data_IF_362271044730
#
_entry.id   IF_362271044730
#
_cell.length_a   1.000
_cell.length_b   1.000
_cell.length_c   1.000
_cell.angle_alpha   90.00
_cell.angle_beta   90.00
_cell.angle_gamma   90.00
#
_symmetry.space_group_name_H-M   'P 1'
#
loop_
_entity.id
_entity.type
_entity.pdbx_description
1 polymer ?
#
# COMPACT_ATOMS: atom_id res chain seq x y z
N UNK A 1 12.90 3.71 27.24
CA UNK A 1 11.93 3.73 26.36
C UNK A 1 11.71 4.19 24.75
N UNK A 2 10.85 2.68 24.39
CA UNK A 2 10.90 2.68 22.92
C UNK A 2 10.48 3.59 22.03
N UNK A 3 10.12 4.96 22.48
CA UNK A 3 9.34 5.99 21.85
C UNK A 3 8.37 5.86 21.82
N UNK A 4 7.30 5.97 22.89
CA UNK A 4 5.69 5.39 22.81
C UNK A 4 5.81 7.24 23.62
N UNK A 5 6.26 7.55 24.30
CA UNK A 5 5.81 8.58 24.76
C UNK A 5 6.93 9.99 24.71
N UNK A 6 7.96 9.55 23.62
CA UNK A 6 8.52 10.75 23.68
C UNK A 6 9.95 10.45 22.93
N UNK A 7 11.66 11.42 23.09
CA UNK A 7 12.31 10.52 22.17
C UNK A 7 13.20 9.18 22.47
N UNK A 8 13.53 8.44 21.64
CA UNK A 8 14.52 7.40 21.89
C UNK A 8 15.98 7.49 22.26
N UNK A 9 16.14 6.30 23.07
CA UNK A 9 17.99 6.12 23.50
C UNK A 9 18.26 4.58 23.14
N UNK A 10 18.58 4.73 22.12
CA UNK A 10 18.78 3.45 21.29
C UNK A 10 20.53 3.51 21.13
N UNK A 11 20.75 2.02 20.95
CA UNK A 11 22.09 2.03 20.49
C UNK A 11 22.31 2.19 18.73
N UNK A 12 23.78 2.65 18.65
CA UNK A 12 24.59 3.08 17.37
C UNK A 12 23.64 1.93 16.24
N UNK A 13 23.90 0.73 16.28
CA UNK A 13 23.30 0.09 15.72
C UNK A 13 21.78 0.46 14.77
N UNK A 14 20.82 0.33 16.66
CA UNK A 14 19.38 0.46 16.37
C UNK A 14 18.91 2.18 15.27
N UNK A 15 20.13 3.31 15.74
CA UNK A 15 19.74 4.46 14.92
C UNK A 15 20.32 4.13 13.64
N UNK A 16 20.63 3.61 13.00
CA UNK A 16 21.27 3.63 11.59
C UNK A 16 20.55 2.66 11.22
N UNK A 17 19.89 1.28 11.70
CA UNK A 17 18.79 0.77 11.24
C UNK A 17 17.57 1.49 10.73
N UNK A 18 17.17 2.57 12.07
CA UNK A 18 16.06 3.50 11.88
C UNK A 18 16.20 4.64 10.92
N UNK A 19 17.30 4.76 10.40
CA UNK A 19 17.96 6.16 9.93
C UNK A 19 17.39 5.25 8.35
N UNK A 20 18.08 4.00 8.05
CA UNK A 20 18.44 3.22 6.63
C UNK A 20 16.81 3.18 6.65
N UNK A 21 15.66 2.73 7.35
CA UNK A 21 14.38 2.97 7.17
C UNK A 21 13.70 3.98 6.55
N UNK A 22 13.93 5.19 7.33
CA UNK A 22 13.49 6.46 6.78
C UNK A 22 13.99 7.26 5.43
N UNK A 23 15.22 6.26 5.20
CA UNK A 23 15.57 7.17 3.53
C UNK A 23 15.19 6.03 2.67
N UNK A 24 14.87 4.57 2.94
CA UNK A 24 14.06 3.90 1.99
C UNK A 24 12.72 4.04 1.94
N UNK A 25 12.28 4.76 3.18
CA UNK A 25 10.77 5.29 3.06
C UNK A 25 10.61 6.81 2.25
N UNK A 26 11.66 7.54 2.36
CA UNK A 26 11.40 8.83 1.63
C UNK A 26 11.84 8.36 -0.14
N UNK A 27 12.96 7.51 -0.25
CA UNK A 27 13.27 7.41 -1.54
C UNK A 27 11.87 6.82 -2.52
N UNK A 28 11.67 5.40 -1.91
CA UNK A 28 10.20 4.60 -2.45
C UNK A 28 9.28 6.09 -2.50
N UNK A 29 8.69 6.56 -1.69
CA UNK A 29 7.63 7.79 -2.02
C UNK A 29 7.92 8.82 -2.89
N UNK A 30 9.29 9.42 -2.85
CA UNK A 30 9.69 10.10 -4.28
C UNK A 30 9.22 9.45 -5.53
N UNK A 31 9.83 8.02 -5.56
CA UNK A 31 9.88 7.34 -6.65
C UNK A 31 8.58 6.74 -7.16
N UNK A 32 7.66 6.62 -6.19
CA UNK A 32 6.19 6.61 -6.50
C UNK A 32 5.25 7.76 -6.89
N UNK A 33 5.82 9.03 -6.62
CA UNK A 33 5.31 10.38 -6.94
C UNK A 33 5.33 10.47 -7.98
N UNK A 34 6.61 10.70 -8.72
CA UNK A 34 7.58 10.48 -10.17
C UNK A 34 6.30 9.89 -10.76
N UNK A 35 6.47 8.28 -10.49
CA UNK A 35 5.85 7.52 -11.07
C UNK A 35 4.33 7.60 -11.78
N UNK A 36 3.59 8.34 -10.28
CA UNK A 36 2.17 8.69 -10.53
C UNK A 36 1.66 10.02 -11.54
N UNK A 37 2.67 10.60 -11.22
CA UNK A 37 2.65 11.94 -12.34
C UNK A 37 3.06 11.81 -13.67
N UNK A 38 4.54 10.75 -14.18
CA UNK A 38 4.20 10.39 -15.02
C UNK A 38 3.66 9.60 -16.04
N UNK A 39 2.53 8.50 -15.48
CA UNK A 39 1.89 7.60 -15.69
C UNK A 39 -0.30 8.22 -16.45
N UNK A 40 -0.10 9.00 -15.20
CA UNK A 40 -1.50 9.16 -14.93
C UNK A 40 -1.52 10.90 -15.74
N UNK A 41 -2.05 10.31 -17.31
CA UNK A 41 -2.33 11.64 -17.74
C UNK A 41 -3.60 12.15 -17.74
N UNK A 42 -4.49 11.47 -17.24
CA UNK A 42 -5.82 12.36 -15.99
C UNK A 42 -5.90 12.18 -14.77
N UNK A 43 -6.04 13.20 -14.31
CA UNK A 43 -5.78 13.30 -12.51
C UNK A 43 -7.56 13.89 -11.92
N UNK A 44 -8.08 12.48 -12.08
CA UNK A 44 -9.49 12.84 -11.74
C UNK A 44 -10.22 11.57 -11.13
N UNK A 45 -9.84 10.27 -11.24
CA UNK A 45 -9.98 8.86 -10.86
C UNK A 45 -9.47 8.90 -9.02
N UNK A 46 -10.65 8.24 -8.44
CA UNK A 46 -10.20 8.10 -6.92
C UNK A 46 -9.01 6.89 -6.78
N UNK A 47 -8.47 5.90 -7.73
CA UNK A 47 -7.10 5.73 -7.54
C UNK A 47 -5.97 6.74 -7.52
N UNK A 48 -5.87 7.79 -8.52
CA UNK A 48 -5.08 8.50 -8.35
C UNK A 48 -4.97 9.34 -7.66
N UNK A 49 -5.87 9.85 -6.63
CA UNK A 49 -6.03 10.66 -5.11
C UNK A 49 -5.57 10.26 -4.38
N UNK A 50 -6.43 8.84 -3.99
CA UNK A 50 -6.00 7.68 -3.21
C UNK A 50 -4.21 7.13 -3.39
N UNK A 51 -3.82 6.62 -3.98
CA UNK A 51 -1.78 6.65 -4.27
C UNK A 51 -1.26 8.12 -3.90
N UNK A 52 -1.83 9.20 -4.11
CA UNK A 52 -1.29 10.43 -3.96
C UNK A 52 -1.35 10.41 -2.51
N UNK A 53 -2.91 10.43 -1.79
CA UNK A 53 -2.62 10.56 -0.04
C UNK A 53 -1.98 9.43 0.67
N UNK A 54 -2.20 8.55 0.01
CA UNK A 54 -1.60 7.25 0.79
C UNK A 54 0.54 7.73 0.68
N UNK A 55 0.93 7.71 -0.33
CA UNK A 55 2.03 7.98 -0.93
C UNK A 55 2.83 9.37 -0.06
N UNK A 56 2.03 10.31 0.38
CA UNK A 56 2.29 11.64 0.94
C UNK A 56 2.23 10.77 2.70
N UNK A 57 1.03 10.73 2.94
CA UNK A 57 1.02 10.29 4.31
C UNK A 57 2.21 9.73 4.99
N UNK A 58 2.75 8.34 3.96
CA UNK A 58 3.77 7.80 4.17
C UNK A 58 5.03 8.61 4.91
N UNK A 59 4.67 9.50 3.88
CA UNK A 59 5.77 10.61 3.80
C UNK A 59 5.76 11.59 5.27
N UNK A 60 4.90 11.84 5.37
CA UNK A 60 4.16 12.97 6.84
C UNK A 60 4.64 12.26 8.44
N UNK A 61 4.34 10.71 7.95
CA UNK A 61 4.47 10.01 9.20
C UNK A 61 5.96 9.82 9.36
N UNK A 62 7.10 9.03 8.40
CA UNK A 62 8.16 9.05 8.28
C UNK A 62 8.70 10.43 9.01
N UNK A 63 8.46 11.67 8.63
CA UNK A 63 9.00 12.84 8.85
C UNK A 63 8.80 13.44 9.99
N UNK A 64 7.35 12.84 10.58
CA UNK A 64 7.03 13.26 12.12
C UNK A 64 7.44 12.19 13.21
N UNK A 65 7.56 11.29 12.77
CA UNK A 65 8.34 9.92 13.88
C UNK A 65 9.95 10.16 13.76
N UNK A 66 10.93 10.49 12.65
CA UNK A 66 12.33 10.94 12.84
C UNK A 66 12.22 12.12 13.41
N UNK A 67 11.27 13.18 12.92
CA UNK A 67 11.82 14.99 13.89
C UNK A 67 11.14 14.76 15.71
N UNK A 68 10.05 13.70 15.85
CA UNK A 68 9.65 12.98 17.34
C UNK A 68 11.00 12.66 17.94
N UNK A 69 11.50 11.15 17.74
CA UNK A 69 12.34 10.19 17.67
C UNK A 69 13.60 10.98 18.72
N UNK A 70 14.12 11.52 17.68
CA UNK A 70 15.42 12.66 17.56
C UNK A 70 15.12 14.25 18.25
N UNK A 71 14.30 14.43 18.88
CA UNK A 71 13.61 15.47 19.40
C UNK A 71 14.30 17.16 18.61
N UNK A 72 14.25 16.79 17.28
CA UNK A 72 13.90 17.79 16.69
C UNK A 72 12.84 18.95 16.33
N UNK A 73 11.42 18.66 16.82
CA UNK A 73 10.66 19.07 17.14
C UNK A 73 9.84 19.13 18.49
N UNK A 74 8.81 19.82 18.77
CA UNK A 74 7.98 19.51 19.76
C UNK A 74 7.38 17.99 19.86
N UNK A 75 7.27 17.55 21.04
CA UNK A 75 6.50 15.97 20.66
C UNK A 75 5.07 15.83 20.50
N UNK A 76 4.49 16.62 21.20
CA UNK A 76 3.11 16.80 21.03
C UNK A 76 2.45 17.11 19.70
N UNK A 77 3.25 18.08 19.00
CA UNK A 77 2.82 18.54 17.72
C UNK A 77 3.24 17.28 16.84
N UNK A 78 4.07 17.27 16.67
CA UNK A 78 4.58 15.76 16.07
C UNK A 78 4.01 14.30 16.32
N UNK A 79 3.09 14.23 17.45
CA UNK A 79 2.07 13.07 17.75
C UNK A 79 0.72 13.20 17.02
N UNK A 80 0.45 14.82 16.63
CA UNK A 80 -1.13 15.18 15.63
C UNK A 80 -0.28 14.76 14.48
N UNK A 81 0.60 15.14 14.19
CA UNK A 81 1.00 14.52 12.35
C UNK A 81 0.99 13.68 12.05
N UNK A 82 2.13 12.90 13.42
CA UNK A 82 1.82 11.02 12.60
C UNK A 82 0.60 10.45 12.75
N UNK A 83 -0.80 10.98 13.39
CA UNK A 83 -1.76 10.82 13.60
C UNK A 83 -2.18 10.84 11.87
N UNK A 84 -1.93 12.12 11.63
CA UNK A 84 -2.57 12.59 10.35
C UNK A 84 -1.81 11.66 9.28
N UNK A 85 -0.49 11.50 9.16
CA UNK A 85 0.20 11.02 8.29
C UNK A 85 -0.19 9.17 8.47
N UNK A 86 -0.40 8.68 9.70
CA UNK A 86 -0.78 7.39 9.71
C UNK A 86 -2.44 6.95 9.15
N UNK A 87 -3.33 8.46 9.33
CA UNK A 87 -4.76 7.39 8.79
C UNK A 87 -4.82 7.65 7.17
N UNK A 88 -3.62 9.37 6.45
CA UNK A 88 -4.02 9.00 5.62
C UNK A 88 -2.96 7.95 4.37
N UNK A 89 -1.89 7.49 5.00
CA UNK A 89 -1.01 6.34 4.70
C UNK A 89 -1.81 4.95 4.43
N UNK A 90 -2.72 4.67 6.39
CA UNK A 90 -3.59 3.44 6.73
C UNK A 90 -4.65 3.19 5.77
N UNK A 91 -5.34 4.37 5.99
CA UNK A 91 -6.95 4.04 5.10
C UNK A 91 -6.74 4.22 3.50
N UNK A 92 -5.74 5.26 2.99
CA UNK A 92 -5.05 5.19 1.44
C UNK A 92 -4.96 4.62 0.86
N UNK A 93 -4.09 3.83 1.37
CA UNK A 93 -3.93 2.22 0.87
C UNK A 93 -4.71 1.00 0.85
N UNK A 94 -5.96 1.45 1.56
CA UNK A 94 -7.19 0.36 1.78
C UNK A 94 -7.94 1.16 0.60
N UNK A 95 -7.80 2.20 0.61
CA UNK A 95 -9.34 3.03 -0.85
C UNK A 95 -8.55 2.78 -2.42
N UNK A 96 -6.87 2.95 -1.82
CA UNK A 96 -6.17 2.05 -3.29
C UNK A 96 -6.70 0.48 -3.94
N UNK A 97 -6.44 -0.01 -2.95
CA UNK A 97 -7.27 -1.43 -2.95
C UNK A 97 -8.70 -1.53 -3.36
N UNK A 98 -9.13 -0.85 -2.62
CA UNK A 98 -10.37 -0.91 -3.07
C UNK A 98 -11.35 -0.04 -4.75
N UNK A 99 -10.29 1.05 -4.84
CA UNK A 99 -9.95 1.25 -6.04
C UNK A 99 -9.33 0.89 -7.27
N UNK A 100 -8.70 -0.29 -7.13
CA UNK A 100 -8.50 -1.49 -7.72
C UNK A 100 -9.98 -2.81 -8.09
N UNK A 101 -10.01 -3.01 -7.17
CA UNK A 101 -11.28 -3.64 -6.82
C UNK A 101 -12.61 -3.15 -7.79
N UNK A 102 -13.04 -1.79 -7.99
CA UNK A 102 -13.63 -1.02 -8.44
C UNK A 102 -13.62 -1.47 -10.21
N UNK A 103 -12.13 -1.38 -10.18
CA UNK A 103 -12.04 -1.48 -11.67
C UNK A 103 -12.16 -2.96 -12.34
N UNK A 104 -11.72 -3.82 -11.50
CA UNK A 104 -12.55 -4.92 -11.90
C UNK A 104 -13.66 -6.26 -11.34
N UNK A 105 -14.36 -5.54 -10.55
CA UNK A 105 -15.77 -6.33 -9.60
C UNK A 105 -16.68 -5.61 -10.59
N UNK A 106 -17.75 -6.43 -11.38
CA UNK A 106 -18.94 -5.86 -11.86
C UNK A 106 -20.16 -5.81 -10.75
N UNK A 107 -19.79 -6.64 -9.58
CA UNK A 107 -20.80 -6.76 -9.06
C UNK A 107 -20.71 -5.99 -7.82
N UNK A 108 -21.79 -4.45 -7.65
CA UNK A 108 -22.16 -3.20 -7.14
C UNK A 108 -22.68 -3.56 -5.47
N UNK A 109 -22.80 -5.00 -4.72
CA UNK A 109 -22.69 -5.14 -3.75
C UNK A 109 -21.79 -5.55 -3.18
N UNK A 110 -20.42 -5.95 -3.41
CA UNK A 110 -19.94 -6.62 -2.66
C UNK A 110 -18.80 -5.39 -2.68
N UNK A 111 -18.40 -4.51 -3.32
CA UNK A 111 -17.71 -3.47 -3.84
C UNK A 111 -18.45 -2.42 -2.25
N UNK A 112 -19.73 -2.40 -2.13
CA UNK A 112 -20.29 -1.29 -0.74
C UNK A 112 -19.88 -2.13 0.29
N UNK A 113 -19.75 -3.31 0.54
CA UNK A 113 -19.56 -3.76 1.52
C UNK A 113 -18.29 -3.67 2.11
N UNK A 114 -17.43 -3.68 0.98
CA UNK A 114 -15.56 -3.41 1.09
C UNK A 114 -16.20 -2.24 1.77
N UNK A 115 -16.14 -1.08 1.07
CA UNK A 115 -16.49 0.37 1.88
C UNK A 115 -16.94 0.72 2.88
N UNK A 116 -17.99 -0.18 3.43
CA UNK A 116 -18.17 -0.20 4.68
C UNK A 116 -17.87 -0.63 5.42
N UNK A 117 -16.87 -2.00 5.04
CA UNK A 117 -15.79 -2.38 5.87
C UNK A 117 -14.77 -1.81 6.39
N UNK A 118 -14.02 -0.97 5.54
CA UNK A 118 -12.81 0.05 5.43
C UNK A 118 -13.57 1.26 6.39
N UNK A 119 -15.01 2.18 6.25
CA UNK A 119 -15.17 3.11 7.10
C UNK A 119 -14.96 2.71 8.57
N UNK A 120 -16.20 1.64 8.81
CA UNK A 120 -15.63 0.69 10.08
C UNK A 120 -14.82 0.60 10.84
N UNK A 121 -14.31 0.61 10.04
CA UNK A 121 -12.59 -0.29 10.96
C UNK A 121 -11.53 1.31 10.86
N UNK A 122 -12.09 2.43 10.23
CA UNK A 122 -11.82 3.43 10.38
C UNK A 122 -12.21 4.17 11.68
N UNK A 123 -13.19 4.23 12.02
CA UNK A 123 -13.99 4.37 13.50
C UNK A 123 -13.35 3.49 14.25
N UNK A 124 -13.45 1.99 14.16
CA UNK A 124 -12.89 1.35 15.25
C UNK A 124 -11.47 1.09 15.77
N UNK A 125 -11.00 1.01 14.48
CA UNK A 125 -9.00 1.16 15.13
C UNK A 125 -8.73 2.31 14.90
N UNK A 126 -8.97 3.11 13.81
CA UNK A 126 -8.17 4.38 14.31
C UNK A 126 -8.28 5.30 15.26
N UNK A 127 -9.86 5.82 15.60
CA UNK A 127 -10.08 7.13 16.78
C UNK A 127 -9.73 6.16 18.26
N UNK A 128 -10.28 5.02 18.79
CA UNK A 128 -9.22 4.53 19.88
C UNK A 128 -7.74 4.51 20.17
N UNK A 129 -7.30 3.81 19.15
CA UNK A 129 -5.38 4.38 19.31
C UNK A 129 -5.27 5.79 18.88
N UNK A 130 -6.20 6.95 17.83
CA UNK A 130 -5.66 7.91 18.52
C UNK A 130 -5.64 8.42 19.85
N UNK A 131 -7.04 8.45 20.86
CA UNK A 131 -7.27 8.94 22.02
C UNK A 131 -5.97 8.81 22.62
N UNK A 132 -5.99 7.43 22.71
CA UNK A 132 -5.06 6.58 23.99
C UNK A 132 -3.66 6.99 23.45
N UNK A 133 -3.21 7.04 22.23
CA UNK A 133 -1.86 7.44 21.86
C UNK A 133 -1.44 8.92 21.96
N UNK A 134 -2.43 10.03 21.98
CA UNK A 134 -2.00 11.38 22.34
C UNK A 134 -2.12 11.57 23.84
N UNK A 135 -3.40 10.83 24.62
CA UNK A 135 -3.82 10.90 26.04
C UNK A 135 -2.46 10.39 26.79
N UNK A 136 -1.98 9.79 25.86
CA UNK A 136 -0.41 9.09 26.87
C UNK A 136 0.79 9.99 27.04
N UNK A 137 0.40 10.73 25.57
CA UNK A 137 1.50 11.57 24.98
C UNK A 137 1.02 13.02 25.83
N UNK A 138 -0.30 13.20 26.48
CA UNK A 138 -0.22 14.71 27.16
C UNK A 138 -0.33 14.58 28.59
N UNK A 139 0.25 12.89 28.75
CA UNK A 139 0.83 12.94 30.74
C UNK A 139 0.14 12.30 31.16
N UNK A 140 -1.42 11.48 30.31
CA UNK A 140 -1.90 10.67 31.30
C UNK A 140 -1.45 9.13 31.18
N UNK A 141 -0.78 8.85 32.08
CA UNK A 141 0.18 7.79 31.93
C UNK A 141 -1.09 5.91 32.22
N UNK A 142 -1.99 6.12 32.72
CA UNK A 142 -3.09 5.09 32.67
C UNK A 142 -3.33 4.97 31.50
N UNK A 143 -3.28 5.83 30.13
CA UNK A 143 -3.36 5.25 28.17
C UNK A 143 -2.26 4.25 27.89
N UNK A 144 -1.46 4.51 28.49
CA UNK A 144 0.10 3.55 27.77
C UNK A 144 -0.25 1.67 27.81
N UNK A 145 -0.68 1.52 28.80
CA UNK A 145 -0.71 0.00 28.70
C UNK A 145 -1.95 -0.42 27.70
N UNK A 146 -3.41 -0.03 27.81
CA UNK A 146 -4.43 0.07 26.70
C UNK A 146 -3.82 0.50 25.02
N UNK A 147 -3.01 1.63 25.23
CA UNK A 147 -2.62 1.77 24.11
C UNK A 147 -2.03 0.57 23.48
N UNK A 148 -0.83 0.15 23.73
CA UNK A 148 -0.07 -1.03 23.51
C UNK A 148 -0.90 -2.42 23.07
N UNK A 149 -2.09 -2.11 23.97
CA UNK A 149 -3.03 -3.25 23.28
C UNK A 149 -3.83 -3.22 22.11
N UNK A 150 -4.48 -2.11 22.58
CA UNK A 150 -5.24 -1.74 21.37
C UNK A 150 -4.22 -1.53 20.06
N UNK A 151 -2.90 -1.06 20.18
CA UNK A 151 -1.66 -1.05 18.93
C UNK A 151 -2.29 -2.57 18.22
N UNK A 152 -1.96 -3.12 18.50
CA UNK A 152 -1.63 -4.80 18.35
C UNK A 152 -2.81 -5.31 17.76
N UNK A 153 -3.92 -4.97 18.35
CA UNK A 153 -5.90 -5.08 17.87
C UNK A 153 -5.88 -4.17 16.42
N UNK A 154 -5.58 -3.14 16.59
CA UNK A 154 -5.97 -2.57 15.68
C UNK A 154 -4.25 -3.02 13.86
N UNK A 155 -3.38 -2.97 14.51
CA UNK A 155 -2.65 -3.95 13.20
C UNK A 155 -3.26 -4.97 12.83
N UNK A 156 -3.45 -6.03 13.42
CA UNK A 156 -3.80 -7.17 12.88
C UNK A 156 -5.47 -6.87 12.45
N UNK A 157 -6.04 -5.86 13.18
CA UNK A 157 -7.41 -5.56 12.05
C UNK A 157 -7.22 -5.06 10.50
N UNK A 158 -6.41 -4.02 10.44
CA UNK A 158 -6.02 -3.31 9.11
C UNK A 158 -5.67 -4.59 8.38
N UNK A 159 -4.63 -5.53 8.67
CA UNK A 159 -3.80 -6.63 7.84
C UNK A 159 -4.93 -7.55 7.63
N UNK A 160 -6.12 -7.89 8.39
CA UNK A 160 -7.11 -8.66 8.38
C UNK A 160 -8.10 -8.11 6.80
N UNK A 161 -8.10 -6.90 7.21
CA UNK A 161 -9.16 -5.54 5.80
C UNK A 161 -8.15 -6.01 4.49
N UNK A 162 -7.16 -5.70 4.91
CA UNK A 162 -6.21 -6.31 3.73
C UNK A 162 -5.81 -7.33 2.97
N UNK A 163 -5.68 -8.54 3.56
CA UNK A 163 -6.29 -9.74 3.05
C UNK A 163 -7.34 -9.67 2.53
N UNK A 164 -8.14 -9.32 3.15
CA UNK A 164 -9.70 -9.78 2.71
C UNK A 164 -10.51 -9.05 1.17
N UNK A 165 -9.49 -7.56 1.37
CA UNK A 165 -9.97 -6.76 -0.02
C UNK A 165 -8.97 -7.48 -1.19
N UNK A 166 -7.84 -7.69 -0.55
CA UNK A 166 -6.80 -8.81 -1.90
C UNK A 166 -7.02 -9.97 -2.49
N UNK A 167 -7.75 -11.02 -1.52
CA UNK A 167 -8.67 -12.25 -1.91
C UNK A 167 -9.64 -11.81 -2.70
N UNK A 168 -10.48 -10.82 -2.43
CA UNK A 168 -12.17 -10.47 -3.51
C UNK A 168 -11.53 -10.17 -4.40
N UNK A 169 -10.09 -9.32 -4.93
CA UNK A 169 -9.46 -8.47 -5.75
C UNK A 169 -9.40 -9.51 -6.98
N UNK A 170 -8.20 -11.32 -6.07
CA UNK A 170 -7.94 -11.93 -7.08
C UNK A 170 -9.01 -12.79 -7.39
N UNK A 171 -10.01 -12.86 -6.92
CA UNK A 171 -11.16 -13.79 -7.01
C UNK A 171 -11.71 -13.21 -8.08
N UNK A 172 -11.98 -11.70 -8.16
CA UNK A 172 -12.80 -10.79 -9.35
C UNK A 172 -12.25 -11.35 -10.65
N UNK A 173 -10.60 -10.72 -10.10
CA UNK A 173 -9.59 -10.92 -11.00
C UNK A 173 -9.81 -12.78 -11.98
N UNK A 174 -9.96 -13.65 -11.38
CA UNK A 174 -9.80 -14.84 -11.85
C UNK A 174 -11.34 -15.28 -12.49
N UNK A 175 -12.81 -14.91 -12.08
CA UNK A 175 -13.41 -15.08 -12.97
C UNK A 175 -13.41 -14.27 -13.80
N UNK A 176 -13.47 -12.59 -13.69
CA UNK A 176 -13.86 -12.14 -14.69
C UNK A 176 -12.68 -11.89 -15.65
N UNK A 177 -11.60 -11.87 -15.73
CA UNK A 177 -10.76 -11.24 -16.34
C UNK A 177 -9.86 -12.25 -17.21
N UNK A 178 -9.73 -13.28 -16.17
CA UNK A 178 -8.70 -14.79 -16.93
C UNK A 178 -9.19 -15.07 -18.00
N UNK A 179 -10.85 -14.93 -18.40
CA UNK A 179 -10.89 -15.35 -20.03
C UNK A 179 -10.05 -14.42 -20.81
N UNK A 180 -10.51 -13.12 -20.43
CA UNK A 180 -10.15 -11.88 -21.75
C UNK A 180 -8.41 -12.04 -21.55
N UNK A 181 -7.77 -12.49 -20.18
CA UNK A 181 -6.34 -12.64 -20.33
C UNK A 181 -6.02 -13.84 -20.81
N UNK A 182 -6.25 -14.64 -21.34
CA UNK A 182 -5.88 -16.19 -21.41
C UNK A 182 -5.90 -15.96 -22.90
N UNK A 183 -6.53 -15.24 -23.33
CA UNK A 183 -7.24 -14.77 -24.84
C UNK A 183 -6.04 -13.83 -25.47
N UNK A 184 -5.40 -13.20 -24.71
CA UNK A 184 -3.65 -12.47 -24.81
C UNK A 184 -2.77 -13.20 -24.59
N UNK A 185 -3.04 -14.58 -24.69
CA UNK A 185 -2.03 -15.63 -24.68
C UNK A 185 -0.55 -15.01 -23.26
N UNK A 186 0.63 -14.84 -23.78
CA UNK A 186 1.68 -15.18 -22.96
C UNK A 186 1.91 -13.48 -22.23
N UNK A 187 1.37 -12.58 -23.14
CA UNK A 187 0.79 -11.40 -22.48
C UNK A 187 -0.07 -11.08 -21.27
N UNK A 188 -0.91 -11.49 -21.07
CA UNK A 188 -2.36 -12.22 -20.13
C UNK A 188 -1.43 -13.34 -19.17
N UNK A 189 -0.88 -14.12 -18.99
CA UNK A 189 -0.17 -14.76 -18.44
C UNK A 189 0.60 -14.46 -17.33
N UNK A 190 1.47 -13.53 -18.11
CA UNK A 190 2.19 -12.52 -17.36
C UNK A 190 1.96 -11.63 -16.55
N UNK A 191 0.49 -11.23 -16.84
CA UNK A 191 -0.20 -10.44 -15.89
C UNK A 191 -0.73 -10.96 -14.64
N UNK A 192 -1.33 -12.16 -14.66
CA UNK A 192 -2.08 -13.04 -13.88
C UNK A 192 -0.92 -13.48 -12.84
N UNK A 193 0.02 -13.86 -13.13
CA UNK A 193 1.39 -14.05 -11.99
C UNK A 193 1.91 -13.02 -11.73
N UNK A 194 2.32 -11.86 -12.16
CA UNK A 194 2.06 -10.84 -11.09
C UNK A 194 1.54 -10.09 -10.35
N UNK A 195 0.27 -10.52 -10.64
CA UNK A 195 -0.58 -10.32 -9.93
C UNK A 195 -1.15 -11.04 -8.58
N UNK A 196 -0.79 -12.61 -8.67
CA UNK A 196 -0.86 -13.31 -7.62
C UNK A 196 0.94 -13.06 -6.80
N UNK A 197 1.98 -12.93 -7.11
CA UNK A 197 3.09 -12.79 -6.72
C UNK A 197 2.88 -11.44 -5.91
N UNK A 198 2.35 -10.37 -6.31
CA UNK A 198 2.23 -9.13 -5.52
C UNK A 198 1.56 -9.47 -4.63
N UNK A 199 0.41 -9.86 -4.73
CA UNK A 199 -0.80 -9.90 -3.58
C UNK A 199 0.33 -10.86 -2.50
N UNK A 200 0.78 -12.07 -3.11
CA UNK A 200 1.89 -12.89 -1.58
C UNK A 200 2.63 -12.18 -1.28
N UNK A 201 3.69 -11.17 -1.49
CA UNK A 201 4.09 -10.80 -0.95
C UNK A 201 3.65 -9.44 0.10
N UNK A 202 2.51 -9.04 -0.46
CA UNK A 202 1.74 -8.01 0.64
C UNK A 202 1.67 -8.92 1.75
N UNK A 203 0.90 -10.31 1.72
CA UNK A 203 0.67 -10.62 2.86
C UNK A 203 1.69 -10.51 3.76
N UNK A 204 2.85 -11.00 2.98
CA UNK A 204 3.95 -11.93 3.81
C UNK A 204 4.57 -10.36 4.58
N UNK A 205 4.36 -9.32 3.57
CA UNK A 205 4.55 -8.07 4.12
C UNK A 205 3.79 -7.78 5.40
N UNK A 206 2.52 -7.79 5.82
CA UNK A 206 1.73 -7.69 6.29
C UNK A 206 2.30 -8.46 7.87
N UNK A 207 2.27 -10.16 7.38
CA UNK A 207 3.12 -10.99 8.83
C UNK A 207 4.17 -10.45 9.01
N UNK A 208 4.89 -9.84 8.81
CA UNK A 208 6.14 -9.51 9.36
C UNK A 208 6.05 -8.56 10.00
N UNK A 209 5.13 -7.20 9.57
CA UNK A 209 4.96 -5.99 10.10
C UNK A 209 3.88 -6.67 11.45
N UNK A 210 2.93 -7.76 11.44
CA UNK A 210 2.49 -8.40 13.11
C UNK A 210 3.62 -8.78 13.46
N UNK A 211 4.80 -9.83 13.13
CA UNK A 211 5.45 -10.25 13.96
C UNK A 211 6.52 -9.51 14.60
N UNK A 212 6.84 -8.23 13.98
CA UNK A 212 7.86 -6.88 14.74
C UNK A 212 6.82 -6.26 15.47
N UNK A 213 5.53 -5.84 15.32
CA UNK A 213 5.10 -5.53 16.87
C UNK A 213 5.05 -6.06 18.11
N UNK A 214 4.89 -8.05 17.84
CA UNK A 214 4.49 -9.13 18.75
C UNK A 214 6.07 -8.97 19.29
N UNK A 215 6.97 -8.36 19.08
CA UNK A 215 8.57 -8.73 19.46
C UNK A 215 8.76 -7.54 20.64
N UNK A 216 7.87 -6.68 20.25
CA UNK A 216 7.89 -5.40 21.53
C UNK A 216 8.70 -4.10 20.97
N UNK A 217 9.25 -4.42 19.87
CA UNK A 217 10.15 -3.14 19.58
C UNK A 217 9.63 -2.07 19.15
N UNK A 218 8.89 -1.01 19.28
CA UNK A 218 8.01 -0.08 18.97
C UNK A 218 8.69 0.88 18.30
N UNK A 219 10.11 1.48 18.49
CA UNK A 219 10.46 2.00 17.44
C UNK A 219 10.98 1.38 16.27
N UNK A 220 11.15 -0.03 16.23
CA UNK A 220 11.86 -0.50 15.10
C UNK A 220 10.60 -0.56 14.12
N UNK A 221 8.95 -1.28 15.26
CA UNK A 221 7.78 -1.50 14.56
C UNK A 221 7.78 -0.02 13.66
N UNK A 222 7.66 1.60 14.35
CA UNK A 222 7.13 2.16 13.43
C UNK A 222 7.64 2.91 12.53
N UNK A 223 9.03 2.48 12.16
CA UNK A 223 9.87 2.92 10.89
C UNK A 223 9.84 1.75 10.03
N UNK A 224 9.22 0.35 10.60
CA UNK A 224 9.76 -0.51 9.71
C UNK A 224 8.12 -0.39 8.66
N UNK A 225 7.18 0.10 9.26
CA UNK A 225 6.18 0.04 8.77
C UNK A 225 5.47 0.73 8.04
N UNK A 226 6.55 2.48 7.60
CA UNK A 226 6.60 3.08 6.90
C UNK A 226 7.53 2.55 5.50
N UNK A 227 8.55 1.91 5.66
CA UNK A 227 9.56 0.53 4.34
C UNK A 227 7.60 -0.18 4.14
N UNK A 228 7.40 -0.82 4.51
CA UNK A 228 6.04 -1.89 4.44
C UNK A 228 5.02 -1.24 3.61
N UNK A 229 4.57 -0.11 3.93
CA UNK A 229 3.91 0.47 3.47
C UNK A 229 3.79 1.44 1.67
N UNK A 230 5.10 1.53 1.64
CA UNK A 230 6.02 2.47 1.00
C UNK A 230 6.17 1.11 -0.59
N UNK A 231 6.41 -0.35 -0.28
CA UNK A 231 6.84 -1.16 -0.79
C UNK A 231 5.34 -1.97 -1.67
N UNK A 232 4.25 -1.97 -0.71
CA UNK A 232 2.70 -2.40 -0.99
C UNK A 232 2.85 -1.09 -2.06
N UNK A 233 2.75 -0.24 -1.89
CA UNK A 233 2.36 1.07 -2.78
C UNK A 233 2.84 0.98 -4.02
N UNK A 234 3.82 0.44 -4.24
CA UNK A 234 5.25 0.74 -5.65
C UNK A 234 4.97 -0.88 -6.08
N UNK A 235 4.12 -1.97 -5.46
CA UNK A 235 3.89 -2.97 -6.24
C UNK A 235 2.63 -2.65 -6.71
N UNK A 236 1.76 -1.98 -5.89
CA UNK A 236 0.00 -1.77 -6.29
C UNK A 236 -0.14 -1.18 -7.51
N UNK A 237 0.92 0.23 -7.85
CA UNK A 237 0.96 0.89 -9.00
C UNK A 237 1.82 -0.14 -10.06
N UNK A 238 2.76 -1.00 -9.58
CA UNK A 238 3.24 -1.82 -10.54
C UNK A 238 2.07 -3.17 -11.75
N UNK A 239 1.17 -3.49 -10.41
CA UNK A 239 0.28 -4.63 -10.76
C UNK A 239 -1.02 -3.60 -11.65
N UNK A 240 -1.21 -2.39 -11.30
CA UNK A 240 -2.52 -1.70 -12.27
C UNK A 240 -1.34 -0.98 -13.00
N UNK A 241 -0.86 -0.56 -13.57
CA UNK A 241 -0.09 -0.62 -15.17
C UNK A 241 -0.15 -1.80 -16.16
N UNK A 242 0.81 -2.69 -15.23
CA UNK A 242 0.81 -4.07 -16.28
C UNK A 242 -0.83 -4.46 -16.91
N UNK A 243 -1.70 -4.39 -15.85
CA UNK A 243 -2.84 -4.73 -16.64
C UNK A 243 -3.48 -3.43 -17.62
N UNK A 244 -3.26 -2.36 -16.89
CA UNK A 244 -3.90 -1.00 -18.25
C UNK A 244 -3.12 -1.38 -19.31
N UNK A 245 -1.85 -1.90 -19.61
CA UNK A 245 -1.22 -2.32 -20.77
C UNK A 245 -1.49 -3.16 -22.05
N UNK A 246 -2.20 -4.32 -20.66
CA UNK A 246 -2.63 -5.48 -21.29
C UNK A 246 -3.82 -5.38 -22.23
N UNK A 247 -4.86 -4.51 -21.62
CA UNK A 247 -5.73 -4.71 -21.51
C UNK A 247 -5.89 -2.98 -23.08
N UNK A 248 -5.36 -2.30 -23.03
CA UNK A 248 -5.81 -1.30 -23.89
C UNK A 248 -4.57 -1.76 -24.91
N UNK A 249 -3.63 -2.73 -24.70
CA UNK A 249 -3.50 -2.86 -26.10
C UNK A 249 -4.32 -3.86 -27.20
N UNK A 250 -4.83 -2.66 -28.04
CA UNK A 250 -5.59 -2.85 -28.95
C UNK A 250 -5.15 -4.50 -30.26
N UNK A 251 -5.74 -5.31 -30.66
CA UNK A 251 -4.98 -6.22 -31.27
C UNK A 251 -4.75 -5.91 -32.74
N UNK A 252 -5.50 -4.99 -32.98
CA UNK A 252 -5.17 -4.18 -34.15
C UNK A 252 -3.57 -3.82 -34.74
N UNK A 253 -2.80 -3.73 -33.64
CA UNK A 253 -1.03 -3.41 -34.04
C UNK A 253 -0.39 -4.42 -34.01
N UNK A 254 -1.27 -6.02 -33.67
CA UNK A 254 -0.48 -7.35 -33.85
C UNK A 254 -1.12 -7.77 -34.96
N UNK A 255 -2.26 -7.35 -35.72
CA UNK A 255 -2.39 -7.78 -37.14
C UNK A 255 -1.74 -6.96 -37.82
N UNK A 256 -1.35 -5.74 -37.60
CA UNK A 256 -0.49 -4.61 -38.47
C UNK A 256 0.65 -5.23 -38.95
N UNK A 257 1.40 -5.94 -37.80
CA UNK A 257 2.64 -6.38 -37.83
C UNK A 257 2.78 -7.91 -38.75
N UNK A 258 2.14 -8.55 -38.12
CA UNK A 258 1.58 -9.79 -39.00
C UNK A 258 1.49 -9.75 -40.05
N UNK A 259 0.89 -8.79 -40.98
CA UNK A 259 -0.09 -8.63 -41.89
C UNK A 259 1.55 -7.40 -42.85
N UNK A 260 2.13 -7.27 -42.55
CA UNK A 260 3.52 -6.69 -43.00
C UNK A 260 4.53 -8.14 -43.39
N UNK A 261 4.87 -9.36 -42.06
CA UNK A 261 5.42 -9.94 -42.20
C UNK A 261 4.99 -10.77 -43.61
N UNK A 262 3.76 -11.03 -43.75
CA UNK A 262 3.10 -12.16 -44.37
C UNK A 262 3.24 -11.25 -45.90
N UNK A 263 3.47 -9.59 -45.80
CA UNK A 263 2.99 -9.28 -47.43
C UNK A 263 4.62 -9.22 -48.15
N UNK A 264 5.69 -9.16 -46.95
CA UNK A 264 7.25 -9.38 -47.58
C UNK A 264 8.15 -10.65 -48.12
N UNK A 265 6.96 -11.37 -47.34
CA UNK A 265 7.79 -12.94 -48.23
C UNK A 265 6.28 -14.09 -48.34
N UNK A 266 6.47 -14.02 -49.74
CA UNK A 266 5.34 -14.75 -50.16
C UNK A 266 6.40 -16.09 -50.10
N UNK A 267 5.54 -17.40 -49.45
CA UNK A 267 6.12 -18.38 -49.47
C UNK A 267 5.72 -18.97 -51.34
N UNK A 268 6.64 -18.85 -52.12
CA UNK A 268 7.14 -19.15 -53.03
C UNK A 268 6.83 -21.12 -53.65
N UNK A 269 6.30 -21.56 -53.88
CA UNK A 269 6.04 -23.19 -53.85
C UNK A 269 6.94 -23.71 -54.70
N UNK A 270 7.80 -24.80 -53.98
CA UNK A 270 8.66 -26.02 -54.53
C UNK A 270 8.63 -26.23 -55.23
N UNK A 271 9.23 -26.18 -56.53
CA UNK A 271 9.64 -26.88 -58.05
C UNK A 271 10.45 -27.94 -57.94
#
# INVERSE_FOLDING_TARGET
MAGETGPINVSRAMAMLIAAFFAISCYNVLEITISIFTTFRCRRGLYFWSMIVATWGILLHAISVFLRFFALAPNFLMCVLICIGWYAMVTGQSVVLYSRLHLVSTEASRRRWVLYMIISNFFILHVPVTILFLGSNAGVSSFVAPFNIYERIQLAGFSAQEIIISGLYILETMTGLKPVLVMKGRAGYRVIINLIIVNTIAVLLDASLLATEYTGNFDVQTTYKTVVYSVKLKMEFTVLNSLLTVINANPLATEGLQREDITRYPLEPPR
#
